data_IF_338777281533
#
_entry.id   IF_338777281533
#
_cell.length_a   1.000
_cell.length_b   1.000
_cell.length_c   1.000
_cell.angle_alpha   90.00
_cell.angle_beta   90.00
_cell.angle_gamma   90.00
#
_symmetry.space_group_name_H-M   'P 1'
#
loop_
_entity.id
_entity.type
_entity.pdbx_description
1 polymer ?
#
# COMPACT_ATOMS: atom_id res chain seq x y z
N UNK A 1 -5.70 -7.92 -2.78
CA UNK A 1 -5.78 -7.02 -1.08
C UNK A 1 -5.35 -5.60 -1.90
N UNK A 2 -6.15 -4.67 -1.86
CA UNK A 2 -5.79 -3.34 -1.85
C UNK A 2 -4.40 -3.14 -0.95
N UNK A 3 -3.43 -2.40 -1.46
CA UNK A 3 -2.25 -1.92 -0.59
C UNK A 3 -2.64 -1.05 0.71
N UNK A 4 -1.72 -1.28 1.62
CA UNK A 4 -1.62 -0.42 2.68
C UNK A 4 -1.80 0.90 2.33
N UNK A 5 -1.57 1.46 1.87
CA UNK A 5 -1.40 3.28 2.02
C UNK A 5 -3.23 3.22 1.58
N UNK A 6 -3.54 2.42 0.33
CA UNK A 6 -5.11 2.80 0.29
C UNK A 6 -6.39 2.61 1.31
N UNK A 7 -6.08 1.07 2.01
CA UNK A 7 -6.42 1.16 3.25
C UNK A 7 -6.64 2.15 4.28
N UNK A 8 -4.91 2.44 4.83
CA UNK A 8 -5.15 3.53 6.20
C UNK A 8 -5.41 4.78 5.56
N UNK A 9 -5.58 5.06 4.25
CA UNK A 9 -6.32 6.32 4.13
C UNK A 9 -7.80 6.34 4.22
N UNK A 10 -8.38 5.31 3.45
CA UNK A 10 -10.06 4.59 3.77
C UNK A 10 -9.95 4.94 4.86
N UNK A 11 -9.35 4.18 5.95
CA UNK A 11 -9.39 3.97 7.18
C UNK A 11 -9.37 5.37 8.09
N UNK A 12 -8.31 6.24 7.77
CA UNK A 12 -8.17 7.67 8.46
C UNK A 12 -9.68 8.48 8.19
N UNK A 13 -9.74 8.26 7.30
CA UNK A 13 -10.87 9.45 6.48
C UNK A 13 -12.35 9.26 6.94
N UNK A 14 -12.19 7.95 7.38
CA UNK A 14 -13.43 7.50 7.93
C UNK A 14 -13.75 7.57 8.95
N UNK A 15 -12.52 6.79 10.02
CA UNK A 15 -11.99 7.37 11.36
C UNK A 15 -13.15 8.78 12.74
N UNK A 16 -12.73 9.85 11.79
CA UNK A 16 -13.18 10.85 12.37
C UNK A 16 -15.29 10.76 11.98
N UNK A 17 -15.35 9.90 11.13
CA UNK A 17 -16.62 10.19 10.77
C UNK A 17 -17.63 9.12 11.32
N UNK A 18 -16.84 8.31 11.94
CA UNK A 18 -18.08 6.92 12.43
C UNK A 18 -17.17 6.61 14.07
N UNK A 19 -16.32 7.24 14.32
CA UNK A 19 -16.04 7.26 15.71
C UNK A 19 -16.84 7.21 16.91
N UNK A 20 -17.49 6.54 17.63
CA UNK A 20 -18.69 6.98 18.40
C UNK A 20 -19.95 7.11 17.98
N UNK A 21 -20.24 6.24 16.71
CA UNK A 21 -21.61 6.92 16.12
C UNK A 21 -22.25 5.65 15.98
N UNK A 22 -23.50 5.54 15.90
CA UNK A 22 -23.92 4.16 15.13
C UNK A 22 -24.05 4.19 13.74
N UNK A 23 -23.53 3.16 13.28
CA UNK A 23 -23.57 3.26 11.70
C UNK A 23 -25.50 2.61 10.91
N UNK A 24 -25.73 3.03 10.11
CA UNK A 24 -27.59 2.67 10.27
C UNK A 24 -27.38 1.59 9.00
N UNK A 25 -26.25 2.03 8.08
CA UNK A 25 -26.23 0.99 7.21
C UNK A 25 -25.23 1.15 6.12
N UNK A 26 -24.43 0.43 5.14
CA UNK A 26 -23.17 0.86 4.15
C UNK A 26 -23.49 0.02 3.00
N UNK A 27 -23.62 0.48 1.97
CA UNK A 27 -23.86 0.09 0.56
C UNK A 27 -22.40 -0.16 0.07
N UNK A 28 -21.61 -1.34 -0.18
CA UNK A 28 -20.78 -2.17 -1.25
C UNK A 28 -20.72 -1.42 -2.22
N UNK A 29 -20.21 -0.67 -3.00
CA UNK A 29 -19.97 0.04 -4.28
C UNK A 29 -19.39 -1.19 -5.32
N UNK A 30 -18.30 -2.05 -4.58
CA UNK A 30 -17.44 -2.66 -5.43
C UNK A 30 -17.19 -3.99 -4.56
N UNK A 31 -17.95 -4.76 -4.62
CA UNK A 31 -17.54 -6.02 -3.52
C UNK A 31 -16.36 -6.90 -4.33
N UNK A 32 -15.22 -6.64 -3.84
CA UNK A 32 -14.06 -7.54 -3.89
C UNK A 32 -13.95 -8.42 -2.80
N UNK A 33 -14.50 -9.27 -2.66
CA UNK A 33 -14.53 -10.71 -1.88
C UNK A 33 -12.77 -10.86 -1.05
N UNK A 34 -12.81 -10.41 -0.06
CA UNK A 34 -11.26 -11.25 0.33
C UNK A 34 -11.90 -12.27 1.36
N UNK A 35 -12.11 -13.34 0.91
CA UNK A 35 -11.95 -15.08 1.74
C UNK A 35 -11.58 -14.54 3.13
N UNK A 36 -12.67 -14.25 3.99
CA UNK A 36 -12.56 -14.55 5.54
C UNK A 36 -11.36 -14.74 6.32
N UNK A 37 -10.91 -16.41 5.82
CA UNK A 37 -9.53 -16.75 6.30
C UNK A 37 -8.30 -16.27 5.71
N UNK A 38 -8.12 -15.01 5.01
CA UNK A 38 -6.98 -14.23 4.42
C UNK A 38 -7.18 -12.89 5.83
N UNK A 39 -8.34 -12.60 6.36
CA UNK A 39 -8.04 -11.62 7.69
C UNK A 39 -7.54 -11.76 8.83
N UNK A 40 -7.75 -13.33 9.45
CA UNK A 40 -7.43 -13.87 9.99
C UNK A 40 -6.12 -14.43 9.79
N UNK A 41 -5.22 -14.59 9.19
CA UNK A 41 -3.87 -14.79 9.11
C UNK A 41 -2.71 -14.08 8.70
N UNK A 42 -3.09 -12.25 8.93
CA UNK A 42 -2.20 -11.26 8.12
C UNK A 42 -0.76 -11.35 9.06
N UNK A 43 0.24 -10.49 8.49
CA UNK A 43 1.10 -10.54 9.33
C UNK A 43 1.50 -8.99 9.84
N UNK A 44 2.52 -8.37 10.83
CA UNK A 44 2.17 -7.23 10.89
C UNK A 44 2.38 -6.37 10.23
N UNK A 45 1.63 -5.07 10.37
CA UNK A 45 1.48 -4.13 9.24
C UNK A 45 2.46 -3.43 9.10
N UNK A 46 2.41 -2.85 7.84
CA UNK A 46 4.39 -2.48 7.47
C UNK A 46 3.90 -0.51 7.92
N UNK A 47 2.69 -0.39 7.76
CA UNK A 47 2.60 1.09 8.33
C UNK A 47 2.42 1.56 9.54
N UNK A 48 2.24 0.38 10.68
CA UNK A 48 2.54 0.08 12.04
C UNK A 48 3.49 0.51 12.57
N UNK A 49 3.56 1.12 14.28
CA UNK A 49 4.64 1.48 14.99
C UNK A 49 5.58 0.36 15.59
N UNK A 50 4.43 -0.83 15.62
CA UNK A 50 5.31 -2.33 15.88
C UNK A 50 6.44 -3.15 14.69
N UNK A 51 6.53 -1.83 13.54
CA UNK A 51 7.02 -2.45 11.86
C UNK A 51 8.18 -2.10 12.35
N UNK A 52 9.20 -2.83 12.77
CA UNK A 52 10.90 -2.93 12.96
C UNK A 52 11.38 -3.18 12.43
N UNK A 53 12.98 -2.72 12.60
CA UNK A 53 14.10 -3.51 11.57
C UNK A 53 13.92 -4.97 12.32
N UNK A 54 13.95 -5.33 13.51
CA UNK A 54 14.12 -5.96 14.39
C UNK A 54 12.77 -7.37 13.41
N UNK A 55 12.00 -6.91 14.02
CA UNK A 55 10.12 -7.21 12.89
C UNK A 55 10.71 -8.10 11.96
N UNK A 56 11.48 -6.87 11.30
CA UNK A 56 11.79 -7.28 9.47
C UNK A 56 12.86 -8.05 9.73
N UNK A 57 13.56 -8.12 10.39
CA UNK A 57 14.78 -9.38 10.42
C UNK A 57 14.31 -10.64 10.95
N UNK A 58 13.60 -10.51 11.74
CA UNK A 58 12.63 -11.91 12.18
C UNK A 58 11.91 -12.63 11.17
N UNK A 59 11.14 -11.95 10.23
CA UNK A 59 10.35 -12.24 9.09
C UNK A 59 11.34 -12.65 8.15
N UNK A 60 12.72 -12.21 7.87
CA UNK A 60 13.80 -12.81 6.93
C UNK A 60 14.46 -14.16 7.39
N UNK A 61 14.48 -14.17 8.59
CA UNK A 61 15.59 -14.97 9.22
C UNK A 61 14.57 -16.48 8.66
N UNK A 62 15.30 -17.50 8.52
CA UNK A 62 14.69 -18.85 8.12
C UNK A 62 13.91 -19.05 6.39
N UNK A 63 13.90 -17.84 5.61
CA UNK A 63 13.63 -17.58 4.49
C UNK A 63 14.60 -17.69 3.39
N UNK A 64 14.61 -18.65 2.74
CA UNK A 64 15.50 -18.61 1.63
C UNK A 64 15.01 -18.08 0.48
N UNK A 65 13.62 -18.12 0.30
CA UNK A 65 12.99 -17.47 -0.88
C UNK A 65 13.55 -16.06 -1.20
N UNK A 66 13.37 -15.99 -2.38
CA UNK A 66 13.65 -13.96 -3.01
C UNK A 66 12.83 -12.92 -1.85
N UNK A 67 13.49 -12.04 -1.71
CA UNK A 67 13.34 -10.85 -0.40
C UNK A 67 11.93 -10.43 -1.13
N UNK A 68 11.83 -10.00 -2.20
CA UNK A 68 10.19 -9.49 -3.18
C UNK A 68 9.55 -10.63 -2.72
N UNK A 69 9.37 -11.71 -2.67
CA UNK A 69 8.74 -12.37 -2.42
C UNK A 69 7.62 -12.51 -1.04
N UNK A 70 8.96 -12.88 0.20
CA UNK A 70 8.61 -12.09 1.42
C UNK A 70 8.07 -10.95 1.70
N UNK A 71 8.43 -9.80 1.13
CA UNK A 71 7.90 -8.75 1.29
C UNK A 71 6.69 -8.57 0.86
N UNK A 72 6.20 -9.48 -0.46
CA UNK A 72 4.69 -9.21 -0.27
C UNK A 72 3.96 -10.05 0.02
N UNK A 73 4.10 -11.10 0.56
CA UNK A 73 3.71 -12.24 1.46
C UNK A 73 2.85 -11.38 2.73
N UNK A 74 1.61 -11.54 2.38
CA UNK A 74 0.91 -10.78 3.27
C UNK A 74 0.64 -11.53 4.33
N UNK A 75 0.53 -12.95 4.83
CA UNK A 75 0.91 -13.50 5.83
C UNK A 75 2.01 -13.46 6.86
N UNK A 76 3.15 -12.53 5.91
CA UNK A 76 4.31 -12.29 6.60
C UNK A 76 4.48 -10.76 7.16
N UNK A 77 4.18 -9.79 6.28
CA UNK A 77 4.05 -8.66 5.86
C UNK A 77 2.66 -8.08 5.62
N UNK A 78 1.62 -7.54 6.40
CA UNK A 78 0.32 -7.12 5.42
C UNK A 78 0.56 -5.53 4.70
N UNK A 79 0.24 -5.31 3.73
CA UNK A 79 0.03 -3.78 3.10
C UNK A 79 1.23 -3.41 2.24
N UNK A 80 2.18 -4.41 1.88
CA UNK A 80 2.88 -4.05 1.27
C UNK A 80 2.43 -4.87 -0.26
N UNK A 81 2.34 -4.38 -1.02
CA UNK A 81 2.15 -4.41 -2.41
C UNK A 81 2.99 -4.34 -3.69
N UNK A 82 2.83 -4.72 -5.10
CA UNK A 82 3.69 -4.97 -6.20
C UNK A 82 4.90 -3.55 -6.01
N UNK A 83 4.43 -2.57 -6.00
CA UNK A 83 4.65 -0.51 -6.22
C UNK A 83 5.72 -0.76 -5.06
N UNK A 84 5.21 -0.86 -3.91
CA UNK A 84 5.55 -0.19 -2.64
C UNK A 84 6.54 -1.40 -1.92
N UNK A 85 6.62 -2.54 -2.87
CA UNK A 85 8.12 -3.17 -2.22
C UNK A 85 9.42 -2.83 -3.26
N UNK A 86 9.17 -2.38 -5.09
CA UNK A 86 9.68 -2.38 -6.19
C UNK A 86 10.62 -1.37 -5.60
N UNK A 87 9.82 -0.47 -4.80
CA UNK A 87 10.75 1.31 -4.73
C UNK A 87 11.53 0.84 -3.89
N UNK A 88 11.21 0.16 -2.99
CA UNK A 88 11.91 0.06 -1.15
C UNK A 88 13.09 -0.69 -1.74
N UNK A 89 13.16 -1.92 -2.77
CA UNK A 89 14.02 -2.95 -3.01
C UNK A 89 15.16 -2.06 -4.00
N UNK A 90 14.55 -1.04 -4.82
CA UNK A 90 15.23 -0.20 -5.56
C UNK A 90 15.73 0.79 -4.92
N UNK A 91 15.33 1.38 -3.88
CA UNK A 91 16.20 2.60 -2.99
C UNK A 91 17.29 2.31 -2.24
N UNK A 92 16.83 0.60 -1.64
CA UNK A 92 17.88 -0.19 -0.25
C UNK A 92 18.82 -0.58 -1.22
N UNK A 93 19.08 -0.66 -2.57
CA UNK A 93 20.00 -1.12 -3.54
C UNK A 93 20.08 -2.37 -3.23
N UNK A 94 18.77 -3.34 -3.36
CA UNK A 94 18.79 -4.83 -3.17
C UNK A 94 17.86 -5.52 -4.59
N UNK A 95 18.86 -6.05 -5.23
CA UNK A 95 18.19 -7.05 -6.26
C UNK A 95 16.46 -7.83 -5.67
N UNK A 96 15.43 -7.90 -6.17
CA UNK A 96 14.46 -8.92 -6.06
C UNK A 96 14.68 -9.90 -6.41
N UNK A 97 15.44 -11.11 -6.45
CA UNK A 97 16.09 -12.19 -7.00
C UNK A 97 16.72 -12.39 -5.19
N UNK A 98 17.52 -11.56 -4.37
CA UNK A 98 18.52 -11.78 -3.77
C UNK A 98 17.50 -12.21 -2.71
N UNK A 99 18.47 -13.67 -2.16
CA UNK A 99 17.46 -14.44 -1.00
C UNK A 99 17.45 -13.76 0.55
N UNK A 100 16.18 -13.59 0.84
CA UNK A 100 15.55 -13.14 2.47
C UNK A 100 17.10 -12.96 3.35
N UNK A 101 17.31 -14.55 3.78
CA UNK A 101 17.58 -14.92 4.72
C UNK A 101 19.21 -14.39 5.03
N UNK A 102 19.97 -13.98 3.46
CA UNK A 102 21.07 -13.54 3.38
C UNK A 102 21.45 -11.92 3.10
N UNK A 103 20.49 -11.23 3.90
CA UNK A 103 20.30 -10.01 4.07
C UNK A 103 21.07 -9.71 5.84
N UNK A 104 21.98 -9.18 5.72
CA UNK A 104 22.91 -8.54 6.77
C UNK A 104 22.19 -7.23 7.71
N UNK A 105 22.17 -7.52 8.87
CA UNK A 105 21.30 -5.88 9.56
C UNK A 105 21.30 -4.15 9.25
N UNK A 106 22.15 -4.26 8.70
CA UNK A 106 22.68 -3.04 7.98
C UNK A 106 21.85 -3.07 6.79
N UNK A 107 21.34 -3.96 5.47
CA UNK A 107 21.23 -3.84 4.54
C UNK A 107 19.67 -4.18 5.09
N UNK A 108 19.31 -4.81 6.14
CA UNK A 108 17.68 -4.68 6.86
C UNK A 108 16.93 -3.18 7.14
N UNK A 109 18.16 -2.67 8.07
CA UNK A 109 17.82 -1.11 8.30
C UNK A 109 17.44 -0.28 6.98
N UNK A 110 18.30 -0.47 5.92
CA UNK A 110 18.20 0.51 4.63
C UNK A 110 16.93 -0.01 4.61
N UNK A 111 16.55 -0.66 4.06
CA UNK A 111 14.90 -1.72 3.10
C UNK A 111 14.16 -1.01 4.26
N UNK A 112 14.03 -1.57 5.67
CA UNK A 112 13.01 -0.99 5.76
C UNK A 112 12.94 0.47 6.14
N UNK A 113 13.83 1.40 6.33
CA UNK A 113 13.68 2.55 6.19
C UNK A 113 13.03 2.74 4.86
N UNK A 114 13.50 2.67 3.96
CA UNK A 114 13.15 2.85 2.48
C UNK A 114 11.43 2.31 2.03
N UNK A 115 11.28 1.17 3.08
CA UNK A 115 9.90 0.72 2.79
C UNK A 115 8.91 1.74 3.59
N UNK A 116 9.25 2.58 5.00
CA UNK A 116 8.61 3.19 5.66
C UNK A 116 8.68 4.57 5.03
N UNK A 117 9.40 5.22 4.25
CA UNK A 117 9.56 6.45 3.60
C UNK A 117 8.92 6.34 2.38
N UNK A 118 8.91 5.17 1.67
CA UNK A 118 7.53 4.79 0.35
C UNK A 118 6.62 5.02 0.47
N UNK A 119 6.00 4.18 1.84
CA UNK A 119 4.82 4.35 2.09
C UNK A 119 3.86 5.76 2.64
N UNK A 120 4.93 5.87 3.26
CA UNK A 120 4.48 7.53 3.54
C UNK A 120 4.34 8.51 2.84
N UNK A 121 5.07 8.32 2.21
CA UNK A 121 4.95 9.56 0.56
C UNK A 121 4.18 9.44 -0.23
N UNK A 122 3.99 8.02 -0.07
CA UNK A 122 2.29 7.35 -0.45
C UNK A 122 0.86 7.77 -0.31
N UNK A 123 1.02 7.91 1.18
CA UNK A 123 0.05 8.16 1.88
C UNK A 123 -0.02 9.58 1.73
N UNK A 124 1.02 10.44 1.83
CA UNK A 124 1.20 12.11 1.55
C UNK A 124 0.17 12.38 -0.08
N UNK A 125 0.96 11.70 -1.08
CA UNK A 125 0.34 12.06 -2.40
C UNK A 125 -1.35 11.47 -2.64
N UNK A 126 -1.86 10.55 -2.04
CA UNK A 126 -2.84 10.31 -2.05
C UNK A 126 -3.76 11.45 -1.64
N UNK A 127 -3.41 11.95 -0.24
CA UNK A 127 -4.41 13.24 0.38
C UNK A 127 -4.20 14.35 -0.32
N UNK A 128 -3.57 14.37 -1.36
CA UNK A 128 -3.14 15.87 -2.16
C UNK A 128 -3.55 15.60 -3.81
N UNK A 129 -4.82 15.62 -4.34
CA UNK A 129 -5.84 16.33 -3.67
C UNK A 129 -5.98 15.72 -3.07
N UNK A 130 -7.37 16.28 -2.11
CA UNK A 130 -8.35 15.44 -0.98
C UNK A 130 -8.75 13.98 -1.82
N UNK A 131 -8.69 12.85 -1.24
CA UNK A 131 -9.45 11.78 -1.73
C UNK A 131 -10.34 11.35 -2.33
N UNK A 132 -10.46 11.47 -3.70
CA UNK A 132 -11.81 10.88 -4.07
C UNK A 132 -12.12 9.20 -4.34
N UNK A 133 -12.90 9.12 -3.25
CA UNK A 133 -13.53 7.58 -3.33
C UNK A 133 -14.30 7.36 -3.80
N UNK A 134 -14.74 8.00 -4.80
CA UNK A 134 -15.81 7.71 -5.42
C UNK A 134 -14.66 7.32 -6.84
N UNK A 135 -13.76 8.22 -7.61
CA UNK A 135 -12.53 7.02 -8.70
C UNK A 135 -11.90 6.23 -7.97
N UNK A 136 -12.12 4.89 -8.16
CA UNK A 136 -11.05 4.03 -8.01
C UNK A 136 -9.62 3.84 -7.47
N UNK A 137 -8.96 4.76 -8.27
CA UNK A 137 -7.80 5.09 -9.00
C UNK A 137 -6.90 6.28 -8.96
N UNK A 138 -8.25 7.25 -7.89
CA UNK A 138 -7.89 8.48 -7.07
C UNK A 138 -6.20 8.27 -6.33
N UNK A 139 -5.99 6.42 -6.03
CA UNK A 139 -4.70 6.69 -5.03
C UNK A 139 -3.57 6.58 -5.85
N UNK A 140 -4.00 6.59 -7.17
CA UNK A 140 -2.52 6.38 -8.00
C UNK A 140 -2.13 8.10 -8.48
N UNK A 141 -2.74 9.17 -8.08
CA UNK A 141 -2.61 10.57 -8.14
C UNK A 141 -1.50 10.97 -7.47
N UNK A 142 -0.72 11.27 -8.81
CA UNK A 142 0.60 12.21 -7.90
C UNK A 142 1.51 10.85 -7.21
N UNK A 143 1.60 9.52 -7.58
CA UNK A 143 2.60 8.60 -7.58
C UNK A 143 3.46 8.94 -8.72
N UNK A 144 3.39 9.12 -10.14
CA UNK A 144 4.74 9.44 -10.55
C UNK A 144 5.26 10.14 -10.22
N UNK A 145 5.66 11.23 -9.05
CA UNK A 145 6.70 12.11 -8.75
C UNK A 145 7.10 11.07 -7.63
N UNK A 146 7.00 10.06 -6.99
CA UNK A 146 7.86 9.59 -6.24
C UNK A 146 7.85 8.00 -6.72
N UNK A 147 7.76 7.54 -7.79
CA UNK A 147 7.90 6.56 -7.89
C UNK A 147 9.09 6.11 -9.40
N UNK A 148 10.53 5.60 -9.12
CA UNK A 148 11.72 5.56 -9.64
C UNK A 148 11.72 4.24 -10.61
N UNK A 149 10.73 3.05 -10.34
CA UNK A 149 11.23 2.04 -10.84
C UNK A 149 9.60 1.96 -11.59
N UNK A 150 9.01 1.79 -10.98
CA UNK A 150 7.32 0.90 -11.31
C UNK A 150 6.78 1.57 -12.14
N UNK A 151 6.47 1.18 -13.65
CA UNK A 151 5.49 1.57 -14.69
C UNK A 151 6.52 2.12 -15.61
N UNK A 152 8.37 2.07 -15.56
CA UNK A 152 9.10 2.18 -15.97
C UNK A 152 10.27 1.39 -16.87
N UNK A 153 9.66 0.24 -17.44
CA UNK A 153 9.88 -0.85 -18.13
C UNK A 153 11.39 -0.82 -19.02
N UNK A 154 11.02 0.82 -20.00
CA UNK A 154 11.76 0.99 -20.61
C UNK A 154 12.57 2.06 -20.87
N UNK A 155 12.62 2.87 -19.64
CA UNK A 155 13.17 4.51 -19.74
C UNK A 155 14.69 4.02 -18.58
N UNK A 156 15.49 5.24 -18.79
CA UNK A 156 16.82 4.76 -18.17
C UNK A 156 16.47 4.84 -16.72
N UNK A 157 17.37 4.17 -15.85
CA UNK A 157 17.37 4.32 -14.77
C UNK A 157 17.49 5.65 -14.17
N UNK A 158 16.65 6.31 -13.34
CA UNK A 158 16.75 7.37 -12.24
C UNK A 158 17.93 7.13 -11.59
N UNK A 159 18.87 6.54 -11.56
CA UNK A 159 20.12 6.20 -10.82
C UNK A 159 21.25 6.29 -11.36
N UNK A 160 21.59 5.74 -12.51
CA UNK A 160 22.64 5.10 -13.21
C UNK A 160 22.85 5.72 -14.71
N UNK A 161 21.55 6.27 -15.31
CA UNK A 161 21.36 6.33 -16.47
C UNK A 161 21.13 5.33 -17.83
N UNK A 162 21.50 3.93 -17.17
CA UNK A 162 21.64 2.78 -17.90
C UNK A 162 20.03 2.56 -18.48
N UNK A 163 20.13 2.07 -19.48
CA UNK A 163 18.22 1.67 -20.07
C UNK A 163 18.74 -0.10 -19.23
N UNK A 164 17.21 -0.29 -19.02
CA UNK A 164 17.24 -1.73 -18.69
C UNK A 164 17.81 -2.64 -19.68
N UNK A 165 18.90 -3.58 -19.80
CA UNK A 165 19.36 -4.49 -20.06
C UNK A 165 18.49 -5.66 -19.77
N UNK A 166 17.68 -6.09 -20.60
CA UNK A 166 16.74 -7.18 -20.83
C UNK A 166 17.13 -8.38 -19.73
N UNK A 167 17.17 -8.44 -18.27
CA UNK A 167 16.93 -9.88 -17.33
C UNK A 167 16.54 -9.25 -16.22
N UNK A 168 16.62 -7.65 -15.38
CA UNK A 168 16.54 -7.51 -14.08
C UNK A 168 14.52 -6.67 -13.99
N UNK A 169 13.98 -7.42 -14.92
CA UNK A 169 12.57 -6.70 -14.86
C UNK A 169 12.22 -6.56 -13.22
N UNK A 170 11.88 -5.53 -12.45
CA UNK A 170 10.89 -5.69 -11.83
C UNK A 170 9.18 -5.85 -12.41
N UNK A 171 9.20 -6.72 -12.26
CA UNK A 171 7.59 -7.34 -13.96
C UNK A 171 6.68 -6.60 -12.23
N UNK A 172 5.49 -5.68 -13.07
CA UNK A 172 4.41 -5.31 -12.07
C UNK A 172 3.14 -5.96 -13.61
N UNK A 173 2.38 -6.22 -12.36
CA UNK A 173 1.50 -6.48 -13.22
C UNK A 173 0.34 -5.81 -12.92
N UNK A 174 -0.40 -4.63 -13.74
CA UNK A 174 -1.71 -3.44 -13.38
C UNK A 174 -2.88 -4.47 -13.02
N UNK A 175 -3.51 -4.71 -11.69
CA UNK A 175 -4.53 -5.19 -12.03
C UNK A 175 -5.63 -3.94 -11.65
N UNK A 176 -6.61 -3.58 -12.31
CA UNK A 176 -7.64 -2.40 -12.15
C UNK A 176 -8.25 -2.41 -11.05
N UNK A 177 -8.89 -1.27 -10.67
CA UNK A 177 -9.37 -0.90 -9.21
C UNK A 177 -10.85 -0.22 -9.31
N UNK A 178 -11.87 -0.27 -8.42
CA UNK A 178 -12.88 0.03 -8.75
C UNK A 178 -13.57 1.30 -7.78
N UNK A 179 -14.65 1.79 -7.82
CA UNK A 179 -15.05 3.14 -7.42
C UNK A 179 -16.00 3.51 -6.65
N UNK A 180 -15.57 4.18 -5.34
CA UNK A 180 -16.08 3.94 -4.31
C UNK A 180 -17.19 5.31 -3.84
N UNK A 181 -18.66 5.15 -3.93
CA UNK A 181 -19.11 6.75 -3.68
C UNK A 181 -19.76 6.55 -2.26
N UNK A 182 -19.49 7.80 -1.68
CA UNK A 182 -20.53 8.18 -0.34
C UNK A 182 -21.39 9.25 -0.65
N UNK A 183 -22.19 9.03 -0.31
CA UNK A 183 -23.67 10.04 -0.77
C UNK A 183 -23.66 10.54 0.78
N UNK A 184 -24.03 11.70 0.83
CA UNK A 184 -24.61 12.83 2.33
C UNK A 184 -25.76 12.57 1.23
N UNK A 185 -27.19 12.12 2.33
CA UNK A 185 -28.79 12.81 2.42
C UNK A 185 -28.64 13.60 3.72
N UNK A 186 -29.01 15.16 2.86
CA UNK A 186 -29.56 15.88 3.63
C UNK A 186 -30.62 15.97 4.30
N UNK A 187 -31.10 16.35 5.99
CA UNK A 187 -31.87 16.20 6.47
C UNK A 187 -33.24 17.07 6.27
N UNK A 188 -33.96 16.11 6.08
CA UNK A 188 -35.68 16.48 5.53
C UNK A 188 -36.11 17.15 6.83
N UNK A 189 -35.92 18.65 7.14
CA UNK A 189 -37.05 19.27 8.09
C UNK A 189 -38.23 18.91 8.03
N UNK A 190 -39.32 18.53 9.11
CA UNK A 190 -40.84 17.85 9.20
C UNK A 190 -41.00 19.79 8.88
N UNK A 191 -42.59 19.52 8.50
CA UNK A 191 -43.02 20.94 8.41
C UNK A 191 -43.63 21.17 9.70
N UNK A 192 -43.88 22.52 9.93
CA UNK A 192 -44.70 22.85 11.30
C UNK A 192 -46.25 22.96 11.27
N UNK A 193 -46.92 21.90 11.64
CA UNK A 193 -47.99 22.37 11.86
C UNK A 193 -48.51 23.43 12.38
N UNK A 194 -49.00 24.94 11.89
CA UNK A 194 -49.55 25.86 12.35
C UNK A 194 -51.14 25.86 12.42
N UNK A 195 -51.64 26.23 13.68
CA UNK A 195 -52.98 25.55 13.49
C UNK A 195 -53.69 27.08 13.75
#
# INVERSE_FOLDING_TARGET
MPEAPKVEIVARALRPLVRGRRIRGCRMVHPVVVPAAQRESLGPDALSTRFSPAILADIFRGSDRPVKLVLTDQKRIAGIGNIYCSEPLWRSRLGPRRRADSLRSAKIRRLHKAVVSVLKRALECCRNPSPDFRDPEWWFAGLDRILAVYGRKSEPCRRCGCLPAGTATFAASRRRAVRLIIVRRAKNSAPSRES
#
